data_IF_365642395800
#
_entry.id   IF_365642395800
#
_cell.length_a   1.000
_cell.length_b   1.000
_cell.length_c   1.000
_cell.angle_alpha   90.00
_cell.angle_beta   90.00
_cell.angle_gamma   90.00
#
_symmetry.space_group_name_H-M   'P 1'
#
loop_
_entity.id
_entity.type
_entity.pdbx_description
1 polymer ?
#
# COMPACT_ATOMS: atom_id res chain seq x y z
N UNK A 1 -18.69 -13.67 -1.29
CA UNK A 1 -19.79 -14.20 -0.78
C UNK A 1 -20.85 -13.22 -0.29
N UNK A 2 -20.92 -12.05 0.55
CA UNK A 2 -21.72 -11.35 1.43
C UNK A 2 -22.39 -10.62 0.07
N UNK A 3 -21.78 -10.55 -1.17
CA UNK A 3 -22.35 -9.39 -2.44
C UNK A 3 -23.14 -10.75 -3.31
N UNK A 4 -22.74 -11.84 -3.34
CA UNK A 4 -23.47 -13.24 -4.06
C UNK A 4 -24.85 -13.44 -3.12
N UNK A 5 -24.98 -13.15 -1.87
CA UNK A 5 -26.10 -13.73 -1.12
C UNK A 5 -26.85 -13.22 -0.98
N UNK A 6 -26.39 -10.74 -1.05
CA UNK A 6 -27.46 -9.93 -1.30
C UNK A 6 -27.97 -10.21 -2.97
N UNK A 7 -27.24 -10.75 -4.02
CA UNK A 7 -27.80 -10.20 -5.37
C UNK A 7 -28.72 -11.91 -5.40
N UNK A 8 -28.73 -12.76 -5.33
CA UNK A 8 -29.40 -14.03 -4.84
C UNK A 8 -30.83 -13.91 -4.51
N UNK A 9 -30.43 -12.94 -3.24
CA UNK A 9 -31.77 -12.43 -2.58
C UNK A 9 -32.56 -11.12 -3.47
N UNK A 10 -32.14 -10.26 -4.85
CA UNK A 10 -32.53 -9.80 -5.03
C UNK A 10 -32.41 -8.11 -4.24
N UNK A 11 -31.21 -8.31 -3.43
CA UNK A 11 -30.75 -6.90 -2.70
C UNK A 11 -29.50 -6.33 -3.46
N UNK A 12 -29.52 -5.12 -3.44
CA UNK A 12 -28.23 -4.54 -3.83
C UNK A 12 -27.09 -4.46 -2.61
N UNK A 13 -25.80 -3.82 -3.27
CA UNK A 13 -24.71 -4.93 -2.35
C UNK A 13 -23.71 -4.00 -2.59
N UNK A 14 -22.94 -2.94 -1.73
CA UNK A 14 -21.72 -2.63 -2.01
C UNK A 14 -20.49 -3.08 -0.98
N UNK A 15 -19.42 -4.19 -1.70
CA UNK A 15 -18.91 -4.53 -0.82
C UNK A 15 -17.37 -3.84 -1.26
N UNK A 16 -16.87 -3.38 -0.18
CA UNK A 16 -15.53 -3.23 -0.20
C UNK A 16 -14.32 -4.56 0.27
N UNK A 17 -13.55 -4.85 -0.20
CA UNK A 17 -12.12 -6.37 -0.16
C UNK A 17 -11.15 -5.77 -0.04
N UNK A 18 -9.97 -6.89 0.02
CA UNK A 18 -8.70 -6.96 -0.49
C UNK A 18 -8.27 -5.80 -1.17
N UNK A 19 -7.21 -5.06 -0.54
CA UNK A 19 -6.57 -3.98 -1.59
C UNK A 19 -4.88 -4.76 -1.63
N UNK A 20 -4.24 -4.68 -2.84
CA UNK A 20 -2.78 -4.39 -3.01
C UNK A 20 -2.40 -3.39 -3.66
N UNK A 21 -2.04 -2.05 -3.69
CA UNK A 21 -1.80 -0.86 -3.61
C UNK A 21 -0.23 -0.37 -4.41
N UNK A 22 -0.16 -0.06 -5.61
CA UNK A 22 1.21 0.37 -6.17
C UNK A 22 1.20 1.45 -5.98
N UNK A 23 2.75 1.33 -5.57
CA UNK A 23 3.57 2.73 -5.61
C UNK A 23 4.58 3.37 -6.76
N UNK A 24 4.50 3.84 -7.65
CA UNK A 24 5.12 4.02 -8.72
C UNK A 24 6.17 4.88 -8.79
N UNK A 25 7.28 5.04 -8.54
CA UNK A 25 8.60 5.90 -8.42
C UNK A 25 9.07 6.18 -9.85
N UNK A 26 8.67 7.10 -11.01
CA UNK A 26 9.78 7.65 -11.68
C UNK A 26 11.05 8.22 -11.39
N UNK A 27 12.29 8.23 -12.43
CA UNK A 27 13.32 8.66 -12.39
C UNK A 27 13.38 10.11 -12.39
N UNK A 28 12.23 11.14 -12.88
CA UNK A 28 12.05 12.49 -12.81
C UNK A 28 11.66 12.80 -11.72
N UNK A 29 11.09 11.43 -10.28
CA UNK A 29 10.30 12.49 -9.48
C UNK A 29 11.57 13.17 -8.22
N UNK A 30 10.44 13.95 -7.64
CA UNK A 30 11.31 14.32 -6.81
C UNK A 30 11.48 13.51 -5.41
N UNK A 31 13.15 12.78 -5.24
CA UNK A 31 12.84 11.64 -4.68
C UNK A 31 12.74 11.89 -2.95
N UNK A 32 13.10 12.98 -2.35
CA UNK A 32 12.65 13.89 -1.04
C UNK A 32 11.24 13.58 -0.70
N UNK A 33 10.43 14.43 -1.92
CA UNK A 33 8.89 14.47 -1.70
C UNK A 33 8.71 12.97 -1.25
N UNK A 34 9.37 11.96 -2.94
CA UNK A 34 8.88 10.55 -2.80
C UNK A 34 8.85 9.50 -1.61
N UNK A 35 10.07 9.76 -0.79
CA UNK A 35 9.96 9.03 0.44
C UNK A 35 9.53 9.16 1.50
N UNK A 36 9.41 10.64 1.62
CA UNK A 36 8.29 11.46 3.10
C UNK A 36 6.51 10.69 2.50
N UNK A 37 6.43 10.68 1.36
CA UNK A 37 4.80 9.96 0.58
C UNK A 37 4.89 8.49 1.00
N UNK A 38 6.27 8.07 0.76
CA UNK A 38 6.33 6.36 0.68
C UNK A 38 5.94 5.71 2.16
N UNK A 39 6.76 6.52 3.33
CA UNK A 39 6.95 6.45 4.94
C UNK A 39 5.83 6.90 5.28
N UNK A 40 4.88 8.08 5.31
CA UNK A 40 3.55 7.70 5.85
C UNK A 40 2.38 7.14 4.92
N UNK A 41 2.74 6.64 3.76
CA UNK A 41 1.50 5.67 3.28
C UNK A 41 1.80 4.41 3.28
N UNK A 42 2.91 3.53 3.68
CA UNK A 42 3.13 1.94 3.53
C UNK A 42 3.13 2.22 5.22
N UNK A 43 3.60 2.82 6.33
CA UNK A 43 3.83 2.55 7.56
C UNK A 43 3.30 3.30 8.62
N UNK A 44 2.59 5.25 7.86
CA UNK A 44 1.61 5.62 8.46
C UNK A 44 0.33 4.52 9.21
N UNK A 45 -0.19 4.80 10.27
CA UNK A 45 -1.11 3.71 10.76
C UNK A 45 -0.44 2.31 10.87
N UNK A 46 0.30 2.14 11.21
CA UNK A 46 1.05 0.40 10.60
C UNK A 46 0.60 0.35 9.37
N UNK A 47 0.78 0.64 8.29
CA UNK A 47 0.13 0.41 7.38
C UNK A 47 -0.71 -0.28 7.20
N UNK A 48 -2.45 -0.12 8.22
CA UNK A 48 -3.71 -0.62 8.23
C UNK A 48 -4.58 0.26 7.64
N UNK A 49 -4.26 0.88 6.45
CA UNK A 49 -5.16 1.91 5.78
C UNK A 49 -5.18 1.07 4.32
N UNK A 50 -6.93 1.18 4.05
CA UNK A 50 -7.12 0.53 2.37
C UNK A 50 -6.59 1.34 1.35
N UNK A 51 -6.19 2.26 1.51
CA UNK A 51 -5.16 3.08 0.57
C UNK A 51 -3.96 3.40 0.90
N UNK A 52 -3.34 2.24 2.09
CA UNK A 52 -1.88 2.21 1.80
C UNK A 52 -1.17 2.04 0.78
N UNK A 53 0.09 2.07 0.58
CA UNK A 53 1.07 1.39 -0.30
C UNK A 53 1.35 0.36 -0.09
N UNK A 54 1.74 -1.08 -0.77
CA UNK A 54 2.25 -2.18 -0.15
C UNK A 54 2.94 -2.66 -1.30
N UNK A 55 2.99 -2.64 -2.25
CA UNK A 55 4.40 -2.39 -3.15
C UNK A 55 4.48 -1.46 -3.87
N UNK A 56 6.03 -1.26 -3.94
CA UNK A 56 6.93 0.00 -4.39
C UNK A 56 7.90 -0.11 -5.49
N UNK A 57 7.51 0.32 -6.75
CA UNK A 57 7.99 0.15 -7.77
C UNK A 57 8.50 0.73 -8.57
N UNK A 58 9.90 1.38 -8.13
CA UNK A 58 11.21 1.90 -8.62
C UNK A 58 11.58 1.70 -10.27
N UNK A 59 10.86 2.74 -10.55
CA UNK A 59 11.44 2.69 -12.08
C UNK A 59 12.56 2.96 -12.96
N UNK A 60 13.47 1.71 -13.63
CA UNK A 60 15.10 2.06 -14.22
C UNK A 60 15.66 2.55 -13.35
N UNK A 61 16.58 3.25 -13.36
CA UNK A 61 17.71 3.98 -12.48
C UNK A 61 17.67 4.57 -11.23
N UNK A 62 16.03 4.96 -10.95
CA UNK A 62 15.54 5.66 -9.44
C UNK A 62 16.02 4.62 -8.60
N UNK A 63 15.88 3.67 -8.84
CA UNK A 63 16.10 2.22 -8.16
C UNK A 63 16.81 2.44 -6.55
N UNK A 64 18.19 2.51 -7.29
CA UNK A 64 19.14 2.70 -5.84
C UNK A 64 19.36 3.55 -5.15
N UNK A 65 19.18 4.84 -5.72
CA UNK A 65 18.88 6.43 -4.88
C UNK A 65 17.94 6.17 -4.08
N UNK A 66 16.57 5.67 -4.21
CA UNK A 66 15.26 5.85 -3.76
C UNK A 66 15.62 4.36 -2.60
N UNK A 67 16.05 3.62 -2.78
CA UNK A 67 16.12 2.42 -1.99
C UNK A 67 17.02 2.86 -0.66
N UNK A 68 18.21 3.80 -1.11
CA UNK A 68 19.03 3.92 -0.15
C UNK A 68 18.50 5.10 0.89
N UNK A 69 17.72 6.32 0.46
CA UNK A 69 17.11 7.25 1.39
C UNK A 69 15.97 6.46 1.89
N UNK A 70 15.02 5.58 1.39
CA UNK A 70 13.95 4.75 2.01
C UNK A 70 14.46 3.92 3.24
N UNK A 71 14.95 3.07 3.22
CA UNK A 71 15.84 2.41 4.18
C UNK A 71 16.81 3.45 5.60
N UNK A 72 17.26 3.91 5.04
CA UNK A 72 17.95 5.13 5.48
C UNK A 72 16.58 5.76 7.03
N UNK A 73 15.36 6.20 6.27
CA UNK A 73 14.40 7.05 6.42
C UNK A 73 13.70 5.92 7.26
N UNK A 74 13.30 5.08 6.80
CA UNK A 74 12.66 3.77 7.76
C UNK A 74 12.90 3.39 8.94
N UNK A 75 14.14 3.09 8.77
CA UNK A 75 15.09 2.75 10.15
C UNK A 75 15.43 3.88 11.37
N UNK A 76 14.86 5.08 10.90
CA UNK A 76 15.22 6.70 11.77
C UNK A 76 13.65 6.44 12.50
N UNK A 77 12.68 5.89 11.99
CA UNK A 77 11.26 6.01 12.03
C UNK A 77 10.88 6.12 13.72
N UNK A 78 10.62 6.83 15.03
CA UNK A 78 10.58 6.64 16.17
C UNK A 78 8.89 5.80 16.54
N UNK A 79 9.02 4.57 16.70
CA UNK A 79 7.77 3.47 17.12
C UNK A 79 7.63 3.63 18.72
N UNK A 80 6.22 3.98 18.50
CA UNK A 80 6.02 3.85 20.24
C UNK A 80 4.31 4.12 20.01
N UNK A 81 3.95 4.69 21.82
CA UNK A 81 2.36 4.92 22.26
C UNK A 81 2.20 6.38 21.15
N UNK A 82 1.14 6.35 20.51
CA UNK A 82 0.41 7.07 19.34
C UNK A 82 0.26 8.65 20.04
N UNK A 83 0.13 8.77 21.62
CA UNK A 83 -0.41 9.92 22.24
C UNK A 83 1.25 11.11 22.19
N UNK A 84 2.58 10.34 21.95
CA UNK A 84 3.50 10.57 22.06
C UNK A 84 3.66 11.54 20.86
N UNK A 85 4.07 12.69 20.61
CA UNK A 85 3.68 13.63 19.58
C UNK A 85 5.25 13.26 18.43
N UNK A 86 6.13 12.52 18.93
CA UNK A 86 7.62 12.47 18.36
C UNK A 86 7.39 11.02 18.04
N UNK A 87 6.06 10.04 18.19
CA UNK A 87 6.28 8.96 17.79
C UNK A 87 5.57 9.04 16.23
N UNK A 88 6.30 8.27 15.02
CA UNK A 88 5.67 8.30 14.12
C UNK A 88 4.76 6.63 13.66
N UNK A 89 5.14 5.79 14.05
CA UNK A 89 4.66 4.44 13.95
C UNK A 89 3.99 3.87 15.08
N UNK A 90 2.96 3.45 15.02
CA UNK A 90 2.17 3.25 16.47
C UNK A 90 2.42 1.91 16.34
N UNK A 91 1.14 1.10 17.27
CA UNK A 91 1.26 -0.69 17.24
C UNK A 91 -0.16 -0.54 16.21
N UNK A 92 0.13 -2.41 15.59
CA UNK A 92 -1.23 -2.94 15.15
C UNK A 92 -2.23 -3.38 15.81
N UNK A 93 -3.44 -3.17 15.48
CA UNK A 93 -4.76 -3.20 16.08
C UNK A 93 -4.44 -4.34 17.28
N UNK A 94 -3.92 -5.53 17.00
CA UNK A 94 -4.25 -6.50 17.85
C UNK A 94 -3.06 -7.52 17.54
N UNK A 95 -2.55 -8.33 19.06
CA UNK A 95 -2.02 -9.00 18.75
C UNK A 95 -1.84 -10.48 17.57
N UNK A 96 -3.30 -10.90 17.12
CA UNK A 96 -3.58 -11.76 16.16
C UNK A 96 -3.23 -10.62 14.74
N UNK A 97 -3.59 -9.84 14.44
CA UNK A 97 -2.85 -8.91 13.61
C UNK A 97 -0.95 -9.15 13.20
N UNK A 98 -0.46 -8.68 14.18
CA UNK A 98 0.76 -8.64 15.06
C UNK A 98 1.41 -10.34 14.05
N UNK A 99 0.82 -11.56 14.96
CA UNK A 99 1.36 -12.77 14.37
C UNK A 99 0.59 -12.84 12.95
N UNK A 100 -0.04 -12.65 12.50
CA UNK A 100 -0.45 -12.81 11.00
C UNK A 100 0.94 -12.00 10.19
N UNK A 101 1.00 -10.54 10.38
CA UNK A 101 1.91 -10.19 9.72
C UNK A 101 3.23 -10.61 9.65
N UNK A 102 3.78 -10.83 11.34
CA UNK A 102 4.94 -11.73 11.54
C UNK A 102 5.04 -13.20 10.32
N UNK A 103 3.92 -14.06 10.17
CA UNK A 103 3.55 -14.96 9.28
C UNK A 103 4.13 -14.56 8.25
N UNK A 104 3.58 -13.54 7.49
CA UNK A 104 3.88 -13.10 6.32
C UNK A 104 5.39 -12.52 5.88
N UNK A 105 6.08 -11.70 6.75
CA UNK A 105 7.69 -11.47 6.96
C UNK A 105 8.34 -12.75 6.74
N UNK A 106 8.08 -13.90 7.73
CA UNK A 106 8.66 -15.09 7.16
C UNK A 106 7.97 -16.12 5.98
N UNK A 107 6.96 -16.40 5.47
CA UNK A 107 7.00 -16.29 4.34
C UNK A 107 7.91 -15.46 3.05
N UNK A 108 7.80 -14.28 3.18
CA UNK A 108 8.61 -13.60 2.19
C UNK A 108 10.06 -14.10 2.27
N UNK A 109 10.45 -14.74 3.59
CA UNK A 109 11.98 -14.49 3.61
C UNK A 109 12.17 -16.30 2.90
N UNK A 110 11.42 -16.86 2.96
CA UNK A 110 11.12 -18.26 2.61
C UNK A 110 11.07 -18.55 1.35
N UNK A 111 10.43 -17.79 0.29
CA UNK A 111 10.19 -17.40 -0.38
C UNK A 111 11.69 -17.02 -1.61
N UNK A 112 12.07 -16.08 -0.68
CA UNK A 112 13.56 -15.77 -0.98
C UNK A 112 13.65 -14.29 -1.80
N UNK A 113 12.68 -13.00 -1.07
CA UNK A 113 12.81 -12.08 -0.92
C UNK A 113 14.04 -11.12 -0.16
N UNK A 114 14.56 -10.57 -0.25
CA UNK A 114 15.79 -10.23 -0.25
C UNK A 114 15.41 -9.00 1.57
N UNK A 115 15.44 -9.37 2.21
CA UNK A 115 15.25 -8.60 3.61
C UNK A 115 15.93 -7.32 3.61
N UNK A 116 15.62 -6.45 3.49
CA UNK A 116 16.48 -5.01 3.59
C UNK A 116 16.00 -4.51 5.62
N UNK A 117 15.07 -4.58 5.65
CA UNK A 117 14.83 -4.08 7.07
C UNK A 117 13.94 -4.97 7.80
N UNK A 118 14.37 -5.12 9.11
CA UNK A 118 13.21 -6.26 9.60
C UNK A 118 12.79 -5.67 11.10
N UNK A 119 10.96 -5.34 10.85
CA UNK A 119 10.56 -4.75 11.89
C UNK A 119 9.94 -5.64 12.87
N UNK A 120 10.35 -7.03 12.73
CA UNK A 120 9.72 -7.46 13.46
C UNK A 120 10.17 -8.01 15.54
N UNK A 121 11.12 -7.71 15.70
CA UNK A 121 12.05 -7.25 16.99
C UNK A 121 12.07 -6.24 17.38
N UNK A 122 11.07 -5.28 17.23
CA UNK A 122 10.61 -3.28 18.23
C UNK A 122 10.02 -4.21 19.30
N UNK A 123 10.83 -3.49 20.35
CA UNK A 123 10.49 -3.59 21.76
C UNK A 123 10.23 -2.01 22.19
N UNK A 124 8.99 -1.36 22.53
CA UNK A 124 8.59 0.00 23.49
C UNK A 124 8.82 -0.12 24.81
N UNK A 125 9.74 0.88 25.23
CA UNK A 125 9.68 1.06 26.71
C UNK A 125 8.13 1.21 27.16
N UNK A 126 7.84 1.38 28.32
CA UNK A 126 6.88 0.96 29.13
C UNK A 126 5.31 -0.05 28.35
N UNK A 127 5.87 -0.31 27.84
CA UNK A 127 4.74 -1.39 27.37
C UNK A 127 5.51 -2.41 26.29
N UNK A 128 5.75 -3.47 27.49
CA UNK A 128 6.59 -4.80 26.73
C UNK A 128 5.57 -6.06 26.05
N UNK A 129 3.65 -5.46 26.70
CA UNK A 129 3.27 -6.64 25.69
C UNK A 129 2.16 -5.85 24.60
N UNK A 130 2.94 -4.71 24.08
CA UNK A 130 2.98 -4.09 22.99
C UNK A 130 2.51 -4.84 21.80
N UNK A 131 1.51 -4.24 20.78
CA UNK A 131 1.17 -5.19 19.43
C UNK A 131 2.39 -4.25 18.41
N UNK A 132 4.00 -4.02 19.04
CA UNK A 132 4.13 -3.38 17.68
C UNK A 132 4.83 -4.02 16.55
N UNK A 133 5.03 -3.57 15.85
CA UNK A 133 6.03 -4.16 14.32
C UNK A 133 6.29 -2.50 13.88
N UNK A 134 7.99 -2.30 13.36
CA UNK A 134 8.37 -1.89 12.58
C UNK A 134 8.66 -2.13 11.27
N UNK A 135 9.11 -0.75 10.69
CA UNK A 135 8.96 -0.80 9.15
C UNK A 135 9.96 -2.29 8.79
N UNK A 136 9.00 -2.67 7.96
CA UNK A 136 9.51 -4.01 7.13
C UNK A 136 10.09 -3.82 5.67
N UNK A 137 11.11 -3.99 5.09
CA UNK A 137 11.16 -3.43 3.56
C UNK A 137 11.95 -4.85 3.13
N UNK A 138 11.28 -5.24 1.93
CA UNK A 138 11.66 -6.38 1.18
C UNK A 138 11.95 -6.09 -0.31
N UNK A 139 12.98 -6.10 -0.93
CA UNK A 139 13.73 -6.18 -1.81
C UNK A 139 13.76 -7.77 -2.87
N UNK A 140 13.97 -7.46 -3.64
CA UNK A 140 13.87 -8.64 -4.86
C UNK A 140 12.34 -9.48 -4.84
N UNK A 141 11.43 -8.86 -4.46
CA UNK A 141 10.35 -9.57 -4.63
C UNK A 141 9.47 -9.92 -6.08
N UNK A 142 9.30 -11.00 -6.34
CA UNK A 142 8.37 -11.26 -7.82
C UNK A 142 7.02 -11.28 -7.34
N UNK A 143 6.75 -11.24 -8.62
CA UNK A 143 4.79 -11.07 -8.89
C UNK A 143 4.40 -12.77 -8.41
N UNK A 144 5.16 -13.78 -8.14
CA UNK A 144 4.19 -14.84 -7.56
C UNK A 144 4.46 -15.09 -6.18
N UNK A 145 5.38 -14.30 -5.64
CA UNK A 145 5.36 -14.46 -3.97
C UNK A 145 4.39 -14.37 -3.05
N UNK A 146 3.56 -14.72 -2.62
CA UNK A 146 2.82 -14.15 -1.43
C UNK A 146 2.77 -13.03 -0.90
N UNK A 147 3.84 -12.20 -0.20
CA UNK A 147 4.17 -10.98 0.10
C UNK A 147 3.42 -10.17 -1.01
N UNK A 148 3.86 -9.97 -2.31
CA UNK A 148 3.50 -9.60 -3.38
C UNK A 148 1.90 -9.81 -4.12
N UNK A 149 1.06 -10.90 -3.51
CA UNK A 149 0.02 -11.28 -4.27
C UNK A 149 -0.72 -11.01 -3.46
N UNK A 150 -0.83 -10.92 -1.60
CA UNK A 150 -1.93 -11.26 -0.63
C UNK A 150 -1.99 -9.50 -0.30
N UNK A 151 -2.68 -9.17 0.48
CA UNK A 151 -3.14 -7.96 1.33
C UNK A 151 -2.34 -8.38 2.90
N UNK A 152 -1.39 -7.98 3.09
CA UNK A 152 -0.35 -8.00 4.60
C UNK A 152 -1.10 -7.04 5.29
N UNK A 153 -1.76 -5.74 4.91
CA UNK A 153 -2.53 -5.48 6.50
C UNK A 153 -1.49 -4.80 7.50
N UNK A 154 -0.19 -3.97 7.38
CA UNK A 154 0.62 -4.14 7.99
C UNK A 154 2.06 -3.33 7.18
N UNK A 155 2.62 -2.80 8.29
CA UNK A 155 3.82 -2.05 7.59
C UNK A 155 5.03 -2.55 7.20
N UNK A 156 4.66 -3.10 5.79
CA UNK A 156 5.40 -3.56 5.05
C UNK A 156 5.28 -3.34 3.56
N UNK A 157 6.83 -3.23 3.16
CA UNK A 157 6.98 -2.51 1.73
C UNK A 157 7.47 -3.48 1.05
N UNK A 158 7.05 -4.34 -0.25
CA UNK A 158 7.68 -5.50 -1.36
C UNK A 158 7.95 -4.50 -2.52
N UNK A 159 9.17 -4.50 -2.89
CA UNK A 159 9.79 -3.65 -3.99
C UNK A 159 9.68 -4.28 -4.88
N UNK A 160 9.56 -4.63 -6.18
CA UNK A 160 8.76 -4.79 -7.38
C UNK A 160 9.73 -3.96 -8.66
N UNK A 161 10.81 -4.30 -9.27
CA UNK A 161 11.24 -3.25 -9.98
C UNK A 161 10.63 -3.50 -11.26
N UNK A 162 10.69 -2.86 -11.83
CA UNK A 162 10.25 -2.12 -13.10
C UNK A 162 11.10 -1.50 -14.40
N UNK A 163 11.57 -1.76 -15.39
CA UNK A 163 12.12 -0.69 -16.19
C UNK A 163 12.11 -0.15 -17.02
N UNK A 164 10.58 0.33 -17.16
CA UNK A 164 9.65 1.60 -17.71
C UNK A 164 8.63 1.65 -17.15
N UNK A 165 7.78 2.68 -17.56
CA UNK A 165 6.28 2.97 -16.82
C UNK A 165 5.63 2.20 -17.25
N UNK A 166 5.63 1.29 -18.95
CA UNK A 166 4.78 0.35 -19.49
C UNK A 166 5.22 -0.87 -18.41
N UNK A 167 5.50 -1.37 -17.89
CA UNK A 167 6.38 -2.61 -17.40
C UNK A 167 5.67 -2.35 -16.04
N UNK A 168 5.75 -1.05 -15.15
CA UNK A 168 4.85 -0.69 -13.80
C UNK A 168 3.43 -0.88 -14.49
N UNK A 169 2.94 -0.24 -15.40
CA UNK A 169 1.76 -0.55 -15.41
C UNK A 169 0.93 -2.45 -15.60
N UNK A 170 1.97 -2.92 -16.54
CA UNK A 170 1.49 -4.38 -16.63
C UNK A 170 1.78 -5.06 -15.59
N UNK A 171 2.70 -4.69 -14.15
CA UNK A 171 2.69 -5.31 -13.00
C UNK A 171 0.71 -4.80 -12.55
N UNK A 172 0.94 -3.10 -12.09
CA UNK A 172 -0.50 -3.22 -11.80
C UNK A 172 -1.81 -3.70 -12.28
N UNK A 173 -1.81 -3.93 -13.56
CA UNK A 173 -2.80 -4.43 -14.09
C UNK A 173 -3.05 -5.95 -14.41
N UNK A 174 -2.02 -6.60 -13.96
CA UNK A 174 -1.73 -8.64 -13.72
C UNK A 174 -2.14 -8.16 -12.04
N UNK A 175 -2.42 -7.35 -11.32
CA UNK A 175 -3.24 -7.69 -10.06
C UNK A 175 -4.53 -8.20 -9.89
N UNK A 176 -5.08 -8.92 -9.18
CA UNK A 176 -6.67 -9.37 -9.38
C UNK A 176 -6.94 -8.07 -8.45
N UNK A 177 -6.41 -6.65 -7.73
CA UNK A 177 -7.14 -5.78 -6.61
C UNK A 177 -6.52 -4.65 -7.68
N UNK A 178 -7.32 -3.71 -7.69
CA UNK A 178 -7.26 -2.23 -8.25
C UNK A 178 -8.19 -1.17 -6.97
N UNK A 179 -7.90 -1.40 -6.23
CA UNK A 179 -8.05 -0.43 -4.94
C UNK A 179 -7.76 1.28 -5.87
N UNK A 180 -6.23 1.55 -5.11
CA UNK A 180 -5.77 2.66 -5.32
C UNK A 180 -3.96 2.44 -6.24
N UNK A 181 -3.90 3.20 -7.33
CA UNK A 181 -2.30 3.50 -7.53
C UNK A 181 -1.90 4.91 -7.62
N UNK A 182 -0.50 4.86 -6.79
CA UNK A 182 0.64 5.88 -7.10
C UNK A 182 1.33 6.17 -7.68
N UNK A 183 1.84 7.34 -8.40
CA UNK A 183 2.95 8.07 -9.53
C UNK A 183 3.55 8.94 -9.10
N UNK A 184 4.44 9.22 -8.96
CA UNK A 184 5.46 10.04 -8.73
C UNK A 184 6.68 10.12 -9.76
N UNK A 185 6.15 11.81 -10.90
CA UNK A 185 6.61 11.59 -11.65
C UNK A 185 6.51 13.67 -11.97
N UNK A 186 7.45 14.05 -12.56
CA UNK A 186 7.66 15.49 -13.33
C UNK A 186 6.95 15.73 -14.21
N UNK A 187 6.85 14.63 -14.92
CA UNK A 187 5.85 14.72 -16.18
C UNK A 187 4.89 14.38 -16.48
N UNK A 188 3.98 15.12 -17.26
CA UNK A 188 2.95 15.66 -17.34
C UNK A 188 2.19 14.61 -18.27
N UNK A 189 3.17 13.69 -19.09
CA UNK A 189 2.67 12.76 -20.22
C UNK A 189 2.84 11.36 -19.41
N UNK A 190 3.55 11.33 -18.71
CA UNK A 190 3.65 9.86 -17.77
C UNK A 190 2.38 10.27 -17.06
N UNK A 191 2.15 11.25 -16.31
CA UNK A 191 1.16 11.77 -15.03
C UNK A 191 -0.59 11.00 -16.03
N UNK A 192 -0.54 11.54 -17.19
CA UNK A 192 -1.58 11.50 -17.88
C UNK A 192 -2.12 9.80 -18.29
N UNK A 193 -0.60 9.13 -19.16
CA UNK A 193 -0.32 7.85 -19.05
C UNK A 193 -0.84 7.11 -18.12
N UNK A 194 -0.75 7.32 -16.60
CA UNK A 194 -0.86 6.49 -15.61
C UNK A 194 -2.47 6.44 -15.41
N UNK A 195 -2.67 7.49 -15.31
CA UNK A 195 -4.35 8.13 -15.21
C UNK A 195 -5.00 7.30 -15.90
N UNK A 196 -4.67 7.07 -17.32
CA UNK A 196 -5.64 6.47 -18.17
C UNK A 196 -5.56 4.79 -18.34
N UNK A 197 -4.58 4.25 -17.90
CA UNK A 197 -4.34 2.93 -17.92
C UNK A 197 -3.92 2.13 -16.35
N UNK A 198 -3.81 2.84 -15.35
CA UNK A 198 -3.44 1.79 -14.03
C UNK A 198 -4.35 1.20 -13.98
N UNK A 199 -5.59 1.82 -14.04
CA UNK A 199 -6.82 0.17 -13.99
C UNK A 199 -7.24 0.19 -12.27
N UNK A 200 -7.08 1.19 -11.42
CA UNK A 200 -7.56 1.29 -10.17
C UNK A 200 -8.66 2.75 -10.26
N UNK A 201 -9.24 2.04 -9.29
CA UNK A 201 -10.38 3.33 -9.18
C UNK A 201 -10.06 4.56 -8.18
N UNK A 202 -8.81 4.11 -7.19
CA UNK A 202 -8.38 5.92 -6.63
C UNK A 202 -6.76 5.85 -7.43
N UNK A 203 -6.59 7.00 -7.77
CA UNK A 203 -4.98 7.30 -8.68
C UNK A 203 -4.60 8.69 -8.20
N UNK A 204 -3.50 8.28 -7.65
CA UNK A 204 -3.00 9.82 -7.16
C UNK A 204 -1.63 10.15 -7.71
N UNK A 205 -0.99 11.68 -8.42
CA UNK A 205 -0.18 11.82 -8.89
C UNK A 205 0.49 12.50 -7.99
N UNK A 206 1.93 12.39 -7.68
CA UNK A 206 2.67 12.74 -6.43
C UNK A 206 2.15 12.84 -4.80
N UNK A 207 1.24 11.95 -4.79
CA UNK A 207 0.41 12.29 -3.28
C UNK A 207 0.55 10.60 -2.57
N UNK A 208 0.82 9.99 -1.52
CA UNK A 208 1.51 8.92 -0.92
C UNK A 208 -0.09 8.35 -0.63
N UNK A 209 -1.37 8.73 -0.47
CA UNK A 209 -2.54 7.76 -0.78
C UNK A 209 -3.70 8.66 -1.45
N UNK A 210 -4.13 8.09 -2.16
CA UNK A 210 -5.02 8.57 -3.28
C UNK A 210 -6.50 8.68 -2.42
N UNK A 211 -6.51 9.49 -1.36
CA UNK A 211 -7.55 9.71 -0.30
C UNK A 211 -8.57 10.61 -0.83
N UNK A 212 -9.89 10.27 -1.27
CA UNK A 212 -11.03 10.89 -1.74
C UNK A 212 -11.65 11.96 -0.78
N UNK A 213 -12.01 13.35 -0.88
CA UNK A 213 -12.46 13.82 -0.09
C UNK A 213 -13.81 13.70 0.06
N UNK A 214 -15.13 14.04 0.64
CA UNK A 214 -16.64 13.21 1.51
C UNK A 214 -17.27 13.56 0.14
N UNK A 215 -17.30 14.19 -0.76
CA UNK A 215 -18.31 14.37 -2.03
C UNK A 215 -17.63 13.85 -3.08
N UNK A 216 -16.40 12.94 -3.33
CA UNK A 216 -15.85 12.65 -4.31
C UNK A 216 -15.90 10.87 -4.18
N UNK A 217 -16.23 10.39 -5.39
CA UNK A 217 -16.55 8.98 -5.18
C UNK A 217 -15.61 7.97 -4.51
N UNK A 218 -15.73 7.37 -4.28
CA UNK A 218 -14.74 6.31 -3.20
C UNK A 218 -14.91 4.84 -4.00
N UNK A 219 -14.14 4.20 -4.70
CA UNK A 219 -14.45 3.18 -4.97
C UNK A 219 -13.37 2.34 -5.47
N UNK A 220 -13.77 1.07 -6.12
CA UNK A 220 -12.04 -0.17 -6.68
C UNK A 220 -12.61 -1.36 -7.68
N UNK A 221 -12.03 -1.25 -8.18
CA UNK A 221 -11.80 -2.05 -9.69
C UNK A 221 -11.50 -3.65 -9.27
N UNK A 222 -11.75 -4.50 -10.43
CA UNK A 222 -11.16 -5.74 -9.57
C UNK A 222 -11.97 -6.67 -8.68
N UNK A 223 -11.21 -7.48 -7.86
CA UNK A 223 -11.58 -7.96 -6.54
C UNK A 223 -11.32 -6.79 -5.24
N UNK A 224 -10.74 -5.56 -5.78
CA UNK A 224 -11.35 -4.67 -4.38
C UNK A 224 -12.47 -3.82 -3.96
N UNK A 225 -13.45 -4.28 -4.89
CA UNK A 225 -14.54 -4.04 -4.74
C UNK A 225 -15.76 -4.18 -5.96
N UNK A 226 -17.29 -4.99 -5.01
CA UNK A 226 -18.15 -5.41 -5.72
C UNK A 226 -19.52 -4.73 -5.46
N UNK A 227 -20.24 -3.84 -6.51
CA UNK A 227 -21.36 -3.50 -6.61
C UNK A 227 -20.97 -1.89 -6.85
N UNK A 228 -22.21 -0.94 -6.04
CA UNK A 228 -22.16 0.37 -6.51
C UNK A 228 -21.34 1.20 -5.60
N UNK A 229 -20.57 1.55 -5.92
CA UNK A 229 -19.29 2.82 -5.98
C UNK A 229 -20.18 3.62 -3.94
N UNK A 230 -19.04 4.18 -3.48
CA UNK A 230 -19.26 4.91 -2.52
C UNK A 230 -19.21 6.70 -2.79
N UNK A 231 -20.10 7.60 -2.39
CA UNK A 231 -19.82 9.09 -2.26
C UNK A 231 -20.99 9.87 -1.85
N UNK A 232 -21.37 10.70 -1.90
CA UNK A 232 -22.12 11.83 -1.62
C UNK A 232 -23.17 11.11 -2.52
N UNK A 233 -23.42 11.85 -3.79
CA UNK A 233 -24.41 11.45 -4.97
C UNK A 233 -25.27 9.84 -4.76
N UNK A 234 -23.87 8.82 -4.84
CA UNK A 234 -23.72 7.22 -4.97
C UNK A 234 -24.79 6.92 -3.81
N UNK A 235 -24.11 7.54 -2.68
CA UNK A 235 -25.16 7.11 -1.40
C UNK A 235 -26.58 6.90 -1.32
N UNK A 236 -26.74 8.49 -1.96
CA UNK A 236 -28.21 8.95 -1.96
C UNK A 236 -29.10 8.01 -2.68
N UNK A 237 -28.41 7.75 -3.95
CA UNK A 237 -28.97 7.17 -5.05
C UNK A 237 -29.09 5.40 -4.83
N UNK A 238 -27.86 5.06 -3.90
CA UNK A 238 -28.05 3.54 -3.37
C UNK A 238 -29.60 3.47 -2.58
N UNK A 239 -29.95 4.30 -1.51
CA UNK A 239 -31.46 4.15 -0.93
C UNK A 239 -32.15 4.36 -1.61
#
# INVERSE_FOLDING_TARGET
MLYAQAAANGKRGQCATGAKNHFVVMPDADLDQAVAAILSSFFGAAGQRCLAGSILVPVGQVYQPLLKKLVEAASAMKIGYGMDEAVELGPVVTHKARARIVGYIEQGVAEGARLLLDGRDVQVDGYPDGAFLGPTIFDEVTPEMVIAREEIFGPVCCILRADDLDQALERIQASPFGHSAMLFTSSGAAARKFQHQANCGNIGINIGVAATQAYATLGGLKQSAYGDVHGRSESFLFF
#
